data_IF_737955079748
#
_entry.id   IF_737955079748
#
_cell.length_a   1.000
_cell.length_b   1.000
_cell.length_c   1.000
_cell.angle_alpha   90.00
_cell.angle_beta   90.00
_cell.angle_gamma   90.00
#
_symmetry.space_group_name_H-M   'P 1'
#
loop_
_entity.id
_entity.type
_entity.pdbx_description
1 polymer ?
#
# COMPACT_ATOMS: atom_id res chain seq x y z
N UNK A 1 5.05 28.90 26.29
CA UNK A 1 5.40 29.18 24.61
C UNK A 1 5.47 27.39 24.16
N UNK A 2 4.73 27.04 23.36
CA UNK A 2 5.09 26.10 22.28
C UNK A 2 4.05 26.45 21.21
N UNK A 3 4.35 27.12 19.95
CA UNK A 3 3.92 27.69 18.94
C UNK A 3 4.45 26.55 17.86
N UNK A 4 2.98 25.98 17.24
CA UNK A 4 2.91 24.54 17.00
C UNK A 4 2.80 25.28 15.51
N UNK A 5 3.83 25.31 14.36
CA UNK A 5 3.98 25.69 13.03
C UNK A 5 2.65 25.25 12.40
N UNK A 6 1.95 26.17 11.61
CA UNK A 6 0.41 26.02 11.17
C UNK A 6 1.08 25.74 9.63
N UNK A 7 0.55 24.63 9.17
CA UNK A 7 0.97 23.76 7.82
C UNK A 7 0.40 25.00 7.08
N UNK A 8 1.12 24.99 5.94
CA UNK A 8 0.37 25.76 4.96
C UNK A 8 -1.29 25.67 4.04
N UNK A 9 -1.87 26.69 4.10
CA UNK A 9 -3.40 25.91 3.66
C UNK A 9 -3.33 26.10 2.26
N UNK A 10 -2.55 25.60 1.50
CA UNK A 10 -2.69 24.72 -0.04
C UNK A 10 -3.66 23.98 -0.03
N UNK A 11 -4.66 24.13 -1.03
CA UNK A 11 -5.77 23.21 -1.13
C UNK A 11 -4.98 22.04 -1.92
N UNK A 12 -4.38 21.00 -1.51
CA UNK A 12 -3.56 19.96 -2.25
C UNK A 12 -4.84 19.79 -3.37
N UNK A 13 -4.02 19.42 -4.45
CA UNK A 13 -4.96 18.81 -5.60
C UNK A 13 -5.01 17.43 -5.20
N UNK A 14 -6.75 16.91 -5.74
CA UNK A 14 -7.62 16.19 -5.72
C UNK A 14 -6.70 15.08 -4.99
N UNK A 15 -5.82 14.59 -5.98
CA UNK A 15 -4.65 13.92 -6.33
C UNK A 15 -3.74 13.69 -5.32
N UNK A 16 -3.20 14.45 -4.48
CA UNK A 16 -2.22 15.11 -3.48
C UNK A 16 -2.76 14.62 -2.36
N UNK A 17 -4.18 15.03 -2.38
CA UNK A 17 -5.06 14.80 -0.69
C UNK A 17 -5.41 13.28 -0.66
N UNK A 18 -5.34 12.14 -1.58
CA UNK A 18 -5.37 11.13 -2.12
C UNK A 18 -4.00 10.16 -1.37
N UNK A 19 -3.09 10.72 -1.70
CA UNK A 19 -2.09 10.20 -1.53
C UNK A 19 -1.59 10.42 -0.43
N UNK A 20 -2.08 11.42 0.43
CA UNK A 20 -1.54 12.24 2.02
C UNK A 20 -2.54 11.02 3.02
N UNK A 21 -3.91 10.87 2.48
CA UNK A 21 -5.10 9.99 3.16
C UNK A 21 -4.26 8.67 3.14
N UNK A 22 -3.45 8.23 1.99
CA UNK A 22 -3.56 6.92 2.38
C UNK A 22 -2.00 6.53 3.10
N UNK A 23 -1.06 7.49 2.43
CA UNK A 23 0.12 7.63 3.72
C UNK A 23 -0.38 7.37 5.10
N UNK A 24 -1.48 8.54 5.64
CA UNK A 24 -1.69 8.61 6.49
C UNK A 24 -2.55 7.55 7.28
N UNK A 25 -3.33 6.29 6.60
CA UNK A 25 -3.51 5.46 7.07
C UNK A 25 -2.56 4.14 7.33
N UNK A 26 -1.30 4.35 6.36
CA UNK A 26 -0.26 3.46 6.21
C UNK A 26 0.54 3.62 7.58
N UNK A 27 0.32 4.97 7.76
CA UNK A 27 1.59 5.26 9.08
C UNK A 27 0.84 4.89 10.52
N UNK A 28 -0.11 4.25 10.44
CA UNK A 28 -0.97 3.66 12.08
C UNK A 28 -0.75 2.22 11.84
N UNK A 29 -1.16 1.49 10.96
CA UNK A 29 -1.35 0.10 10.83
C UNK A 29 -1.02 -0.22 9.28
N UNK A 30 -1.01 -1.73 9.22
CA UNK A 30 -0.58 -2.77 7.98
C UNK A 30 -1.96 -2.58 7.23
N UNK A 31 -2.03 -2.39 6.19
CA UNK A 31 -3.51 -2.24 5.62
C UNK A 31 -2.86 -2.63 4.14
N UNK A 32 -4.19 -3.75 3.72
CA UNK A 32 -3.64 -4.39 2.52
C UNK A 32 -4.91 -3.36 1.39
N UNK A 33 -4.62 -3.58 0.15
CA UNK A 33 -4.81 -3.16 -1.33
C UNK A 33 -6.45 -2.46 -0.94
N UNK A 34 -7.10 -3.67 -0.41
CA UNK A 34 -8.29 -3.65 -0.43
C UNK A 34 -9.19 -3.08 0.43
N UNK A 35 -8.62 -2.99 1.92
CA UNK A 35 -8.59 -2.31 2.65
C UNK A 35 -8.57 -0.71 2.45
N UNK A 36 -7.39 -0.46 1.52
CA UNK A 36 -7.14 1.23 1.67
C UNK A 36 -8.34 1.33 0.44
N UNK A 37 -8.56 0.82 -0.24
CA UNK A 37 -9.73 0.91 -1.31
C UNK A 37 -11.08 0.95 -0.64
N UNK A 38 -11.26 0.26 0.11
CA UNK A 38 -12.44 0.56 1.32
C UNK A 38 -12.58 1.95 2.21
N UNK A 39 -11.25 2.55 2.72
CA UNK A 39 -11.53 3.17 3.39
C UNK A 39 -11.14 4.72 2.65
N UNK A 40 -10.92 4.94 1.62
CA UNK A 40 -10.45 6.08 0.71
C UNK A 40 -11.12 6.03 -0.21
N UNK A 41 -12.39 5.00 -0.85
CA UNK A 41 -13.42 4.55 -1.52
C UNK A 41 -13.23 4.98 -3.30
N UNK A 42 -11.47 4.42 -3.05
CA UNK A 42 -11.28 4.17 -4.95
C UNK A 42 -11.01 3.13 -5.11
N UNK A 43 -10.86 2.83 -6.21
CA UNK A 43 -10.85 1.06 -6.67
C UNK A 43 -9.46 0.65 -6.45
N UNK A 44 -9.10 -0.69 -6.14
CA UNK A 44 -8.11 -1.28 -5.91
C UNK A 44 -6.62 -1.03 -6.99
N UNK A 45 -7.18 -0.81 -8.41
CA UNK A 45 -5.96 -0.66 -9.04
C UNK A 45 -5.21 0.95 -9.01
N UNK A 46 -6.68 1.94 -8.73
CA UNK A 46 -5.95 3.20 -7.94
C UNK A 46 -5.02 3.13 -7.15
N UNK A 47 -5.71 2.30 -5.86
CA UNK A 47 -4.81 2.24 -4.77
C UNK A 47 -3.47 1.86 -4.81
N UNK A 48 -3.24 0.73 -5.69
CA UNK A 48 -1.81 0.24 -6.30
C UNK A 48 -0.89 1.32 -7.32
N UNK A 49 -1.75 1.72 -8.31
CA UNK A 49 -1.19 2.98 -8.72
C UNK A 49 -0.67 3.81 -7.74
N UNK A 50 -1.19 4.14 -6.66
CA UNK A 50 -0.84 5.63 -5.82
C UNK A 50 0.18 4.93 -4.81
N UNK A 51 0.20 3.93 -4.53
CA UNK A 51 1.20 3.09 -3.68
C UNK A 51 2.45 2.86 -4.08
N UNK A 52 2.35 2.63 -5.79
CA UNK A 52 3.77 3.18 -6.17
C UNK A 52 4.35 4.07 -6.54
N UNK A 53 3.17 5.07 -6.43
CA UNK A 53 4.22 6.77 -6.02
C UNK A 53 4.80 7.01 -5.00
N UNK A 54 3.93 6.49 -4.07
CA UNK A 54 4.11 6.54 -2.52
C UNK A 54 5.52 6.08 -2.17
N UNK A 55 5.98 4.84 -3.00
CA UNK A 55 7.07 4.61 -2.83
C UNK A 55 7.98 5.02 -3.71
N UNK A 56 7.95 5.78 -4.55
CA UNK A 56 8.78 5.85 -5.07
C UNK A 56 9.22 7.64 -4.72
N UNK A 57 8.20 8.22 -3.74
CA UNK A 57 8.57 9.56 -3.30
C UNK A 57 8.93 9.20 -1.94
N UNK A 58 9.02 8.27 -1.20
CA UNK A 58 9.36 8.10 0.59
C UNK A 58 10.65 7.18 0.22
N UNK A 59 11.02 6.45 -0.71
CA UNK A 59 12.51 6.07 -1.04
C UNK A 59 12.98 4.83 0.29
N UNK A 60 12.15 4.59 1.23
CA UNK A 60 12.45 3.79 2.31
C UNK A 60 11.64 3.72 3.51
N UNK A 61 11.14 4.51 3.58
CA UNK A 61 9.14 4.61 4.40
C UNK A 61 8.18 3.47 3.91
N UNK A 62 8.23 3.36 2.63
CA UNK A 62 7.00 2.26 2.57
C UNK A 62 7.48 0.77 3.06
N UNK A 63 7.44 -0.11 3.82
CA UNK A 63 7.44 -1.38 4.14
C UNK A 63 5.98 -2.11 3.41
N UNK A 64 6.56 -3.06 2.44
CA UNK A 64 5.58 -4.08 1.64
C UNK A 64 5.95 -5.30 1.85
N UNK A 65 4.74 -6.00 2.72
CA UNK A 65 5.00 -7.32 2.66
C UNK A 65 4.37 -8.16 0.92
N UNK A 66 5.27 -8.75 1.07
CA UNK A 66 4.87 -9.68 0.03
C UNK A 66 4.08 -10.34 0.08
N UNK A 67 3.02 -10.73 -1.07
CA UNK A 67 1.93 -11.76 -0.88
C UNK A 67 2.89 -13.14 -0.62
N UNK A 68 2.53 -13.84 0.03
CA UNK A 68 2.73 -14.98 0.14
C UNK A 68 1.50 -16.77 0.24
N UNK A 69 2.11 -17.71 -0.59
CA UNK A 69 0.72 -19.20 -0.74
C UNK A 69 0.75 -19.23 0.95
N UNK A 70 -0.61 -20.03 1.42
CA UNK A 70 -0.78 -20.69 2.10
C UNK A 70 -0.55 -22.34 2.20
N UNK A 71 -0.47 -22.58 1.07
CA UNK A 71 -0.55 -24.29 0.55
C UNK A 71 1.02 -24.50 0.70
N UNK A 72 1.91 -23.72 0.02
CA UNK A 72 2.98 -23.92 0.12
C UNK A 72 4.38 -23.08 0.87
N UNK A 73 3.52 -22.25 1.07
CA UNK A 73 4.89 -20.90 1.95
C UNK A 73 5.80 -20.43 0.60
N UNK A 74 5.51 -20.32 -0.35
CA UNK A 74 6.13 -19.63 -1.00
C UNK A 74 5.95 -18.01 -0.97
N UNK A 75 6.79 -17.70 -0.61
CA UNK A 75 6.87 -15.83 -0.52
C UNK A 75 7.09 -15.03 -1.77
N UNK A 76 6.57 -14.10 -2.21
CA UNK A 76 6.61 -13.53 -3.72
C UNK A 76 7.53 -11.94 -3.23
N UNK A 77 8.95 -12.47 -2.88
CA UNK A 77 9.86 -11.30 -2.54
C UNK A 77 10.45 -10.74 -3.32
N UNK A 78 10.40 -11.47 -4.81
CA UNK A 78 10.87 -10.81 -5.67
C UNK A 78 10.34 -10.21 -7.20
N UNK A 79 9.03 -9.75 -6.63
CA UNK A 79 7.44 -9.08 -7.53
C UNK A 79 8.00 -7.76 -7.27
N UNK A 80 8.31 -6.55 -8.45
CA UNK A 80 8.08 -5.60 -8.31
C UNK A 80 6.52 -4.73 -8.31
N UNK A 81 5.74 -5.84 -8.59
CA UNK A 81 3.97 -5.46 -8.58
C UNK A 81 3.65 -5.79 -7.71
N UNK A 82 3.04 -4.54 -6.72
CA UNK A 82 1.68 -4.42 -5.71
C UNK A 82 1.15 -5.52 -5.55
N UNK A 83 0.52 -5.57 -6.94
CA UNK A 83 -0.89 -6.73 -7.27
C UNK A 83 -0.51 -7.97 -6.51
N UNK A 84 -1.89 -8.87 -6.38
CA UNK A 84 -1.80 -9.85 -5.93
C UNK A 84 -1.72 -11.10 -7.08
N UNK A 85 -1.13 -12.07 -7.10
CA UNK A 85 -0.73 -12.87 -8.18
C UNK A 85 -2.18 -13.77 -8.25
N UNK A 86 -2.25 -14.36 -9.12
CA UNK A 86 -3.66 -14.89 -9.28
C UNK A 86 -3.16 -16.29 -8.93
N UNK A 87 -1.60 -17.09 -9.28
CA UNK A 87 -1.74 -18.61 -9.01
C UNK A 87 0.09 -18.33 -8.13
N UNK A 88 0.10 -19.28 -7.74
CA UNK A 88 1.34 -19.72 -7.10
C UNK A 88 2.25 -20.47 -8.22
N UNK A 89 3.51 -20.11 -8.93
CA UNK A 89 4.30 -20.62 -9.56
C UNK A 89 4.96 -22.38 -9.07
N UNK A 90 4.95 -22.05 -7.95
CA UNK A 90 5.57 -23.44 -7.72
C UNK A 90 4.40 -24.74 -7.14
N UNK A 91 3.04 -24.22 -6.49
CA UNK A 91 1.78 -25.25 -6.37
C UNK A 91 0.74 -25.25 -7.08
N UNK A 92 0.75 -23.93 -7.88
CA UNK A 92 -1.04 -24.08 -8.57
C UNK A 92 -1.68 -23.51 -7.90
N UNK A 93 -2.00 -23.26 -6.76
CA UNK A 93 -3.00 -23.25 -5.60
C UNK A 93 -3.14 -21.19 -5.89
N UNK A 94 -4.12 -21.41 -6.02
CA UNK A 94 -4.92 -19.71 -5.36
C UNK A 94 -5.05 -19.13 -4.42
N UNK A 95 -4.93 -19.82 -3.22
CA UNK A 95 -4.57 -19.59 -2.19
C UNK A 95 -3.72 -19.06 -1.13
N UNK A 96 -3.57 -17.78 -2.17
CA UNK A 96 -2.37 -16.52 -1.74
C UNK A 96 -2.85 -15.72 -0.78
N UNK A 97 -1.57 -15.14 0.11
CA UNK A 97 -2.71 -14.40 0.94
C UNK A 97 -2.46 -12.84 0.51
N UNK A 98 -3.04 -12.03 0.77
CA UNK A 98 -3.22 -10.68 -0.10
C UNK A 98 -1.88 -10.11 0.36
N UNK A 99 -1.12 -9.01 -0.61
CA UNK A 99 -0.04 -8.43 0.02
C UNK A 99 -0.41 -7.13 1.04
N UNK A 100 0.50 -6.82 2.04
CA UNK A 100 -0.10 -5.82 2.93
C UNK A 100 0.97 -4.42 2.68
N UNK A 101 0.89 -3.35 3.09
CA UNK A 101 1.60 -2.46 3.05
C UNK A 101 1.62 -1.47 4.83
N UNK A 102 3.25 -0.85 4.74
CA UNK A 102 3.19 -0.55 6.04
C UNK A 102 4.04 1.34 5.55
N UNK A 103 3.80 2.20 6.57
CA UNK A 103 4.82 3.21 6.34
C UNK A 103 5.13 3.73 7.88
N UNK A 104 6.54 3.37 7.81
CA UNK A 104 7.61 3.97 8.87
C UNK A 104 8.28 5.17 8.48
#
# INVERSE_FOLDING_TARGET
MRSRPKEPRVPPDRRETLRHEIVSLLSGENMTAREISGQVGIGEKEVLEHLEHIKAALRSRLVVTPPCCLECGFSFRKRDRLGKPGRCPVCRSERIVDPSYTVE
#
